data_IF_399273756196
#
_entry.id   IF_399273756196
#
_cell.length_a   1.000
_cell.length_b   1.000
_cell.length_c   1.000
_cell.angle_alpha   90.00
_cell.angle_beta   90.00
_cell.angle_gamma   90.00
#
_symmetry.space_group_name_H-M   'P 1'
#
loop_
_entity.id
_entity.type
_entity.pdbx_description
1 polymer ?
#
# COMPACT_ATOMS: atom_id res chain seq x y z
N UNK A 1 25.42 15.47 20.20
CA UNK A 1 25.46 15.63 18.54
C UNK A 1 27.09 16.15 18.36
N UNK A 2 28.19 16.78 19.80
CA UNK A 2 29.38 17.25 19.37
C UNK A 2 30.11 15.84 19.12
N UNK A 3 30.24 14.75 19.66
CA UNK A 3 30.92 13.16 19.81
C UNK A 3 30.92 12.63 18.05
N UNK A 4 29.24 12.81 17.75
CA UNK A 4 29.66 11.91 16.19
C UNK A 4 30.29 13.15 15.24
N UNK A 5 30.16 14.42 15.38
CA UNK A 5 31.02 15.35 14.23
C UNK A 5 32.41 15.29 14.01
N UNK A 6 33.05 15.07 16.14
CA UNK A 6 34.44 14.86 16.12
C UNK A 6 34.79 13.28 14.73
N UNK A 7 33.80 12.46 15.30
CA UNK A 7 34.46 11.15 14.89
C UNK A 7 34.18 10.85 13.28
N UNK A 8 33.38 11.95 12.64
CA UNK A 8 32.41 11.49 11.29
C UNK A 8 33.36 12.91 10.33
N UNK A 9 34.05 13.74 11.08
CA UNK A 9 34.38 15.23 10.35
C UNK A 9 33.01 15.72 9.85
N UNK A 10 31.91 14.94 10.06
CA UNK A 10 30.57 15.70 9.34
C UNK A 10 30.46 17.23 9.91
N UNK A 11 30.11 18.21 9.36
CA UNK A 11 29.69 19.75 9.85
C UNK A 11 28.45 19.92 9.70
N UNK A 12 27.37 20.62 10.62
CA UNK A 12 26.19 20.68 10.73
C UNK A 12 26.04 22.16 9.83
N UNK A 13 25.04 21.58 8.79
CA UNK A 13 24.57 23.38 8.39
C UNK A 13 23.57 23.64 8.96
N UNK A 14 23.95 24.75 9.80
CA UNK A 14 22.94 25.54 10.79
C UNK A 14 21.73 26.53 10.35
N UNK A 15 21.66 26.56 8.71
CA UNK A 15 20.97 26.95 8.09
C UNK A 15 19.55 26.39 7.45
N UNK A 16 20.24 24.75 7.44
CA UNK A 16 18.99 24.20 7.48
C UNK A 16 18.92 22.89 8.33
N UNK A 17 19.12 23.37 9.48
CA UNK A 17 18.66 22.59 11.01
C UNK A 17 17.75 23.42 11.63
N UNK A 18 16.82 22.80 11.81
CA UNK A 18 15.87 23.07 12.45
C UNK A 18 15.16 22.25 13.91
N UNK A 19 14.95 22.89 15.13
CA UNK A 19 14.57 21.73 15.95
C UNK A 19 12.77 22.24 16.48
N UNK A 20 12.36 20.74 16.30
CA UNK A 20 10.66 20.64 16.63
C UNK A 20 10.84 20.39 17.52
N UNK A 21 9.70 20.61 18.80
CA UNK A 21 9.54 20.00 20.08
C UNK A 21 8.37 18.84 19.78
N UNK A 22 8.93 18.06 20.45
CA UNK A 22 7.78 16.73 20.17
C UNK A 22 6.80 16.06 21.74
N UNK A 23 5.64 16.23 21.57
CA UNK A 23 5.78 15.63 22.98
C UNK A 23 5.01 16.80 24.16
N UNK A 24 4.91 16.07 25.36
CA UNK A 24 4.47 17.04 26.56
C UNK A 24 5.94 17.44 26.79
N UNK A 25 6.00 18.62 27.08
CA UNK A 25 7.52 19.59 28.03
C UNK A 25 6.94 19.99 29.14
N UNK A 26 7.31 19.12 30.15
CA UNK A 26 6.92 19.91 31.79
C UNK A 26 7.91 21.33 32.25
N UNK A 27 8.85 20.77 31.97
CA UNK A 27 10.13 21.54 32.31
C UNK A 27 10.75 22.74 31.60
N UNK A 28 9.77 23.22 30.36
CA UNK A 28 10.13 24.04 29.39
C UNK A 28 11.12 23.48 28.66
N UNK A 29 11.04 24.07 27.20
CA UNK A 29 12.02 23.64 26.12
C UNK A 29 13.47 23.93 26.35
N UNK A 30 14.50 22.73 26.16
CA UNK A 30 15.76 22.95 26.56
C UNK A 30 16.42 23.97 25.78
N UNK A 31 17.59 24.51 26.09
CA UNK A 31 18.49 25.65 24.98
C UNK A 31 19.35 24.74 24.32
N UNK A 32 19.12 25.03 22.90
CA UNK A 32 19.52 24.40 22.11
C UNK A 32 21.04 25.29 21.57
N UNK A 33 21.87 24.63 20.87
CA UNK A 33 23.43 24.98 21.01
C UNK A 33 23.10 25.14 19.54
N UNK A 34 23.99 26.77 19.57
CA UNK A 34 24.38 27.53 18.54
C UNK A 34 23.29 28.53 17.83
N UNK A 35 23.42 28.57 16.24
CA UNK A 35 22.26 29.56 16.02
C UNK A 35 20.41 28.68 16.00
N UNK A 36 20.40 27.06 16.53
CA UNK A 36 19.58 26.41 15.82
C UNK A 36 18.02 26.96 16.59
N UNK A 37 17.64 26.89 15.77
CA UNK A 37 16.28 27.63 16.60
C UNK A 37 14.68 26.70 16.77
N UNK A 38 13.95 27.07 17.64
CA UNK A 38 12.79 26.13 17.58
C UNK A 38 11.73 27.11 16.46
N UNK A 39 11.05 25.94 16.25
CA UNK A 39 9.97 26.21 15.36
C UNK A 39 8.91 25.34 16.08
N UNK A 40 7.90 26.52 16.18
CA UNK A 40 6.31 26.09 17.14
C UNK A 40 5.47 25.74 15.66
N UNK A 41 5.40 26.05 15.06
CA UNK A 41 4.58 25.46 13.99
C UNK A 41 4.30 24.04 13.29
N UNK A 42 6.00 23.92 12.76
CA UNK A 42 6.03 22.65 11.71
C UNK A 42 7.59 22.86 11.34
N UNK A 43 7.95 20.92 10.86
CA UNK A 43 8.72 20.98 9.95
C UNK A 43 9.08 20.13 9.07
N UNK A 44 9.39 20.02 7.69
CA UNK A 44 9.36 19.52 6.55
C UNK A 44 10.50 18.18 6.89
N UNK A 45 9.89 17.00 6.22
CA UNK A 45 10.78 15.79 6.39
C UNK A 45 10.76 15.12 5.43
N UNK A 46 11.61 14.71 4.80
CA UNK A 46 11.18 13.75 3.29
C UNK A 46 10.26 14.14 2.46
N UNK A 47 9.74 15.46 2.35
CA UNK A 47 8.41 16.06 1.39
C UNK A 47 7.18 16.06 2.16
N UNK A 48 7.45 15.50 3.50
CA UNK A 48 6.30 15.22 4.36
C UNK A 48 5.94 16.63 5.30
N UNK A 49 5.20 17.69 5.85
CA UNK A 49 4.80 18.29 6.57
C UNK A 49 4.85 17.99 8.03
N UNK A 50 4.69 17.92 9.24
CA UNK A 50 4.80 17.47 10.54
C UNK A 50 4.84 18.32 11.49
N UNK A 51 4.05 18.63 12.72
CA UNK A 51 3.92 19.69 13.45
C UNK A 51 2.30 19.93 13.64
N UNK A 52 1.90 21.25 13.90
CA UNK A 52 0.39 21.14 14.18
C UNK A 52 -0.95 20.89 13.03
N UNK A 53 -1.63 20.81 13.31
CA UNK A 53 -2.98 20.23 12.42
C UNK A 53 -2.66 21.46 11.53
N UNK A 54 -2.68 22.33 11.54
CA UNK A 54 -2.55 23.77 9.99
C UNK A 54 -1.69 23.11 9.63
N UNK A 55 -0.33 23.11 9.77
CA UNK A 55 0.72 22.68 9.09
C UNK A 55 0.81 21.82 8.09
N UNK A 56 0.55 20.65 8.71
CA UNK A 56 -0.14 18.90 8.46
C UNK A 56 -0.95 19.34 7.49
N UNK A 57 -1.94 20.47 7.56
CA UNK A 57 -2.95 20.61 6.20
C UNK A 57 -2.27 20.93 4.99
N UNK A 58 -1.04 21.99 4.93
CA UNK A 58 -0.53 21.80 3.95
C UNK A 58 0.06 20.37 2.89
N UNK A 59 0.29 19.54 3.63
CA UNK A 59 0.46 18.09 2.90
C UNK A 59 -0.74 18.08 1.53
N UNK A 60 -1.93 18.28 2.23
CA UNK A 60 -2.93 17.91 1.33
C UNK A 60 -3.21 19.11 -0.21
N UNK A 61 -3.05 20.46 0.61
CA UNK A 61 -3.63 21.45 -0.33
C UNK A 61 -3.24 21.34 -1.82
N UNK A 62 -2.37 20.95 -2.34
CA UNK A 62 -1.85 20.47 -4.01
C UNK A 62 -2.31 19.23 -4.03
N UNK A 63 -2.67 18.53 -3.98
CA UNK A 63 -2.93 16.83 -3.63
C UNK A 63 -4.02 16.87 -5.13
N UNK A 64 -5.25 17.44 -5.22
CA UNK A 64 -6.23 17.79 -5.76
C UNK A 64 -6.11 17.89 -7.35
N UNK A 65 -5.01 19.17 -7.06
CA UNK A 65 -4.83 19.78 -8.13
C UNK A 65 -3.57 18.90 -9.24
N UNK A 66 -2.68 18.39 -8.43
CA UNK A 66 -1.40 17.56 -9.01
C UNK A 66 -2.01 15.87 -9.29
N UNK A 67 -3.05 15.52 -8.78
CA UNK A 67 -4.06 14.18 -9.46
C UNK A 67 -4.62 14.64 -10.55
N UNK A 68 -5.41 15.34 -10.54
CA UNK A 68 -6.24 16.50 -12.22
C UNK A 68 -5.15 16.83 -12.47
N UNK A 69 -4.04 17.51 -12.92
CA UNK A 69 -2.80 17.59 -14.04
C UNK A 69 -2.02 16.08 -14.38
N UNK A 70 -2.31 15.29 -13.88
CA UNK A 70 -1.89 13.77 -13.96
C UNK A 70 -2.78 13.47 -15.24
N UNK A 71 -4.10 13.38 -14.83
CA UNK A 71 -5.55 12.74 -15.51
C UNK A 71 -5.50 13.61 -16.78
N UNK A 72 -5.48 14.58 -16.84
CA UNK A 72 -5.21 15.79 -17.91
C UNK A 72 -4.16 15.18 -19.06
N UNK A 73 -3.10 14.79 -18.20
CA UNK A 73 -2.04 14.34 -19.40
C UNK A 73 -2.52 13.38 -20.07
N UNK A 74 -3.27 12.50 -19.96
CA UNK A 74 -3.66 11.36 -20.48
C UNK A 74 -5.03 11.26 -21.14
N UNK A 75 -5.89 12.75 -21.33
CA UNK A 75 -6.99 13.03 -21.17
C UNK A 75 -6.97 12.76 -22.98
N UNK A 76 -6.48 13.27 -23.39
CA UNK A 76 -5.91 12.84 -24.93
C UNK A 76 -6.06 11.90 -25.76
N UNK A 77 -5.44 10.89 -25.19
CA UNK A 77 -5.57 9.57 -24.99
C UNK A 77 -6.64 8.72 -24.94
N UNK A 78 -7.63 9.40 -24.33
CA UNK A 78 -8.58 8.49 -23.83
C UNK A 78 -9.41 8.26 -24.20
N UNK A 79 -9.76 8.39 -25.86
CA UNK A 79 -11.07 7.84 -26.71
C UNK A 79 -10.35 6.73 -27.18
N UNK A 80 -8.76 6.37 -27.04
CA UNK A 80 -8.41 5.44 -27.59
C UNK A 80 -7.46 4.05 -26.64
N UNK A 81 -8.37 4.53 -25.52
CA UNK A 81 -7.76 3.47 -24.39
C UNK A 81 -8.71 2.51 -24.09
N UNK A 82 -8.89 1.33 -24.05
CA UNK A 82 -9.47 -0.02 -23.35
C UNK A 82 -9.61 0.52 -21.59
N UNK A 83 -10.68 -0.23 -21.45
CA UNK A 83 -10.77 0.44 -19.80
C UNK A 83 -9.72 -0.29 -19.22
N UNK A 84 -8.61 -1.46 -19.49
CA UNK A 84 -8.02 -2.14 -18.81
C UNK A 84 -6.29 -1.06 -18.94
N UNK A 85 -6.58 -0.47 -20.35
CA UNK A 85 -5.65 0.86 -20.37
C UNK A 85 -5.98 2.09 -19.35
N UNK A 86 -6.95 2.29 -19.04
CA UNK A 86 -7.74 3.46 -18.20
C UNK A 86 -7.13 3.06 -16.99
N UNK A 87 -7.58 1.96 -16.18
CA UNK A 87 -6.92 0.97 -15.11
C UNK A 87 -5.33 1.28 -14.70
N UNK A 88 -4.72 1.12 -16.03
CA UNK A 88 -3.15 0.31 -15.77
C UNK A 88 -2.94 2.08 -15.74
N UNK A 89 -3.40 2.78 -16.26
CA UNK A 89 -2.81 4.27 -16.13
C UNK A 89 -2.84 4.65 -14.85
N UNK A 90 -4.40 4.75 -14.39
CA UNK A 90 -5.19 5.00 -13.03
C UNK A 90 -3.87 4.91 -12.05
N UNK A 91 -4.15 3.36 -12.06
CA UNK A 91 -3.28 2.28 -10.74
C UNK A 91 -1.74 2.82 -10.42
N UNK A 92 -0.97 2.84 -11.67
CA UNK A 92 0.39 2.84 -11.74
C UNK A 92 0.86 4.77 -11.32
N UNK A 93 -0.04 5.62 -12.50
CA UNK A 93 0.76 6.71 -12.75
C UNK A 93 -0.14 7.80 -11.93
N UNK A 94 -1.35 7.65 -12.00
CA UNK A 94 -2.21 8.57 -11.35
C UNK A 94 -2.41 8.60 -9.56
N UNK A 95 -2.47 7.57 -8.96
CA UNK A 95 -2.43 7.05 -8.06
C UNK A 95 -1.49 7.50 -7.47
N UNK A 96 -0.47 6.53 -8.21
CA UNK A 96 1.00 7.01 -7.62
C UNK A 96 1.27 8.09 -6.36
N UNK A 97 1.39 9.17 -7.08
CA UNK A 97 1.46 10.64 -6.51
C UNK A 97 1.08 10.47 -5.15
N UNK A 98 -0.14 9.72 -4.41
CA UNK A 98 -0.60 9.67 -3.48
C UNK A 98 0.23 8.80 -2.00
N UNK A 99 0.97 7.38 -2.56
CA UNK A 99 1.01 6.78 -1.90
C UNK A 99 2.14 7.27 -0.88
N UNK A 100 3.30 7.90 -0.85
CA UNK A 100 3.89 8.39 0.11
C UNK A 100 3.24 9.33 1.11
N UNK A 101 2.39 10.42 0.48
CA UNK A 101 1.73 11.28 1.70
C UNK A 101 0.68 10.52 2.36
N UNK A 102 0.09 9.24 1.85
CA UNK A 102 -1.24 8.10 2.46
C UNK A 102 -0.39 7.44 3.39
N UNK A 103 0.92 7.11 3.20
CA UNK A 103 1.63 6.21 4.13
C UNK A 103 2.02 7.36 5.54
N UNK A 104 2.34 7.84 5.59
CA UNK A 104 2.41 9.13 6.36
C UNK A 104 1.93 9.91 7.31
N UNK A 105 0.60 10.46 6.68
CA UNK A 105 -0.55 11.53 7.10
C UNK A 105 -1.38 11.15 6.60
N UNK A 106 -2.77 11.34 7.59
CA UNK A 106 -4.12 11.43 7.41
C UNK A 106 -4.81 12.04 6.40
N UNK A 107 -5.06 11.84 5.75
CA UNK A 107 -6.14 12.50 5.06
C UNK A 107 -7.03 13.21 5.22
N UNK A 108 -7.39 14.46 4.78
CA UNK A 108 -8.93 15.43 5.67
C UNK A 108 -10.07 14.27 5.00
N UNK A 109 -10.95 14.62 6.17
CA UNK A 109 -12.46 14.15 5.51
C UNK A 109 -12.78 14.34 3.77
N UNK A 110 -13.44 13.38 3.04
CA UNK A 110 -14.04 13.85 2.18
C UNK A 110 -12.57 13.55 0.68
N UNK A 111 -11.60 14.17 1.25
CA UNK A 111 -10.31 14.18 0.25
C UNK A 111 -10.38 12.93 -0.96
N UNK A 112 -10.22 11.60 0.59
CA UNK A 112 -10.35 10.48 -0.74
C UNK A 112 -11.91 10.36 -1.34
N UNK A 113 -12.44 10.64 -1.26
CA UNK A 113 -13.81 10.82 -1.61
C UNK A 113 -13.57 11.56 -2.82
N UNK A 114 -13.49 12.94 -2.97
CA UNK A 114 -12.94 13.77 -4.03
C UNK A 114 -12.19 13.07 -5.18
N UNK A 115 -10.83 12.59 -4.86
CA UNK A 115 -10.29 11.82 -5.68
C UNK A 115 -10.18 10.82 -6.07
N UNK A 116 -11.16 9.86 -6.09
CA UNK A 116 -11.93 8.44 -6.38
C UNK A 116 -13.00 9.33 -7.52
N UNK A 117 -13.47 10.23 -6.95
CA UNK A 117 -14.62 10.56 -8.11
C UNK A 117 -14.31 10.89 -9.21
N UNK A 118 -12.84 12.04 -9.42
CA UNK A 118 -11.68 11.96 -10.89
C UNK A 118 -11.59 11.04 -10.91
N UNK A 119 -10.92 10.02 -10.62
CA UNK A 119 -10.33 8.92 -10.94
C UNK A 119 -11.50 7.92 -11.56
N UNK A 120 -12.40 8.04 -11.19
CA UNK A 120 -13.80 7.33 -11.66
C UNK A 120 -14.21 8.10 -12.48
N UNK A 121 -14.36 9.24 -12.70
CA UNK A 121 -14.75 9.96 -14.02
C UNK A 121 -14.01 9.90 -14.87
N UNK A 122 -12.41 9.97 -14.97
CA UNK A 122 -11.59 9.49 -16.21
C UNK A 122 -11.84 7.95 -16.45
N UNK A 123 -11.69 7.12 -15.69
CA UNK A 123 -11.97 5.77 -15.99
C UNK A 123 -13.52 5.93 -17.14
N UNK A 124 -14.56 6.34 -16.32
CA UNK A 124 -15.91 6.02 -17.07
C UNK A 124 -16.17 6.76 -18.53
N UNK A 125 -15.41 7.77 -18.59
CA UNK A 125 -15.60 8.92 -19.54
C UNK A 125 -16.98 9.26 -19.87
N UNK A 126 -18.00 9.45 -18.47
CA UNK A 126 -19.45 10.25 -18.47
C UNK A 126 -20.59 8.39 -18.94
N UNK A 127 -19.56 7.79 -19.13
CA UNK A 127 -20.46 5.90 -19.40
C UNK A 127 -20.48 5.08 -18.11
N UNK A 128 -21.70 5.08 -17.08
CA UNK A 128 -21.76 4.01 -16.10
C UNK A 128 -22.13 3.45 -16.00
N UNK A 129 -21.26 1.90 -16.56
CA UNK A 129 -22.12 0.48 -16.91
C UNK A 129 -22.63 -0.28 -15.87
N UNK A 130 -21.32 -0.31 -14.89
CA UNK A 130 -20.99 -1.22 -13.80
C UNK A 130 -21.48 -0.45 -12.36
N UNK A 131 -21.95 -1.49 -11.34
CA UNK A 131 -21.98 -1.12 -10.01
C UNK A 131 -20.40 -0.72 -9.66
N UNK A 132 -19.89 0.07 -8.82
CA UNK A 132 -18.34 0.99 -8.56
C UNK A 132 -18.03 -0.45 -7.44
N UNK A 133 -18.61 -0.84 -6.68
CA UNK A 133 -17.89 -2.38 -6.33
C UNK A 133 -17.61 -3.61 -6.74
N UNK A 134 -17.63 -3.87 -7.97
CA UNK A 134 -17.64 -4.92 -9.04
C UNK A 134 -16.09 -4.23 -9.81
N UNK A 135 -15.74 -2.69 -9.85
CA UNK A 135 -14.92 -1.90 -10.46
C UNK A 135 -13.43 -2.27 -10.26
N UNK A 136 -13.87 -2.19 -8.35
CA UNK A 136 -12.21 -2.87 -7.42
C UNK A 136 -11.98 -4.08 -7.13
N UNK A 137 -12.84 -5.03 -7.75
CA UNK A 137 -12.41 -6.24 -7.68
C UNK A 137 -11.27 -7.15 -8.56
N UNK A 138 -10.60 -8.06 -8.37
CA UNK A 138 -9.68 -8.19 -9.10
C UNK A 138 -10.72 -8.97 -10.69
N UNK A 139 -9.64 -9.59 -11.58
CA UNK A 139 -10.16 -9.43 -12.70
C UNK A 139 -11.17 -10.57 -12.85
N UNK A 140 -10.31 -11.94 -12.26
CA UNK A 140 -10.38 -13.12 -11.83
C UNK A 140 -12.09 -13.46 -11.14
N UNK A 141 -12.48 -12.43 -10.21
CA UNK A 141 -14.25 -11.81 -10.06
C UNK A 141 -14.58 -11.41 -10.81
N UNK A 142 -14.62 -11.34 -12.45
CA UNK A 142 -15.29 -10.01 -12.84
C UNK A 142 -15.06 -8.61 -13.17
N UNK A 143 -13.90 -8.25 -11.99
CA UNK A 143 -13.84 -6.81 -12.21
C UNK A 143 -12.82 -6.14 -12.74
N UNK A 144 -12.04 -4.23 -12.71
CA UNK A 144 -10.99 -4.26 -13.38
C UNK A 144 -10.18 -4.32 -12.68
N UNK A 145 -9.79 -4.95 -11.55
CA UNK A 145 -9.02 -3.94 -10.50
C UNK A 145 -8.51 -2.47 -10.66
N UNK A 146 -9.51 -2.22 -10.80
CA UNK A 146 -8.91 -0.37 -10.49
C UNK A 146 -8.76 -0.26 -8.84
N UNK A 147 -7.88 0.41 -8.90
CA UNK A 147 -7.81 0.83 -7.00
C UNK A 147 -8.49 1.40 -6.31
N UNK A 148 -9.09 1.26 -5.35
CA UNK A 148 -10.12 1.68 -4.08
C UNK A 148 -8.91 2.72 -3.42
N UNK A 149 -9.15 3.62 -3.26
CA UNK A 149 -8.27 4.64 -2.51
C UNK A 149 -7.97 4.47 -1.14
N UNK A 150 -9.90 4.70 -0.40
CA UNK A 150 -10.10 4.49 0.80
C UNK A 150 -9.22 2.97 1.57
N UNK A 151 -9.74 2.01 0.79
CA UNK A 151 -9.25 0.94 1.25
C UNK A 151 -7.58 0.62 0.96
N UNK A 152 -6.83 1.10 -0.03
CA UNK A 152 -4.99 1.24 0.34
C UNK A 152 -4.76 2.01 1.39
N UNK A 153 -5.54 3.07 1.52
CA UNK A 153 -5.37 3.99 2.64
C UNK A 153 -5.55 3.09 3.91
N UNK A 154 -6.15 2.41 4.37
CA UNK A 154 -6.53 1.60 5.30
C UNK A 154 -5.29 0.22 5.07
N UNK A 155 -5.42 0.15 4.14
CA UNK A 155 -4.04 -1.17 4.24
C UNK A 155 -2.37 -0.68 5.00
N UNK A 156 -2.05 0.80 4.24
CA UNK A 156 -1.02 1.62 4.71
C UNK A 156 -1.28 1.92 6.46
N UNK A 157 -2.32 1.80 7.19
CA UNK A 157 -2.97 2.32 8.32
C UNK A 157 -2.50 0.77 9.05
N UNK A 158 -3.02 -0.30 8.97
CA UNK A 158 -3.08 -1.65 9.28
C UNK A 158 -1.49 -1.97 8.92
N UNK A 159 -0.85 -1.77 7.91
CA UNK A 159 0.33 -2.23 8.60
C UNK A 159 1.37 -1.85 9.11
N UNK A 160 1.34 -0.47 9.49
CA UNK A 160 1.70 0.44 10.36
C UNK A 160 1.43 -0.21 11.72
N UNK A 161 0.02 -0.38 12.16
CA UNK A 161 -0.53 -0.66 13.03
C UNK A 161 0.15 -2.23 13.74
N UNK A 162 0.16 -2.95 12.64
CA UNK A 162 0.65 -4.44 12.98
C UNK A 162 2.10 -4.24 13.68
N UNK A 163 3.13 -3.24 12.84
CA UNK A 163 4.28 -3.08 13.33
C UNK A 163 4.77 -1.96 14.18
N UNK A 164 3.26 -1.76 15.14
CA UNK A 164 4.22 -0.69 16.28
C UNK A 164 4.70 -1.64 17.61
N UNK A 165 5.05 -1.70 17.98
CA UNK A 165 6.56 -1.94 18.83
C UNK A 165 5.25 -2.03 20.25
N UNK A 166 4.97 -3.13 20.99
CA UNK A 166 4.15 -2.88 21.97
C UNK A 166 4.95 -2.98 23.50
N UNK A 167 6.54 -3.06 23.10
CA UNK A 167 7.71 -3.14 24.30
C UNK A 167 8.24 -1.36 24.11
N UNK A 168 9.43 -1.31 24.88
CA UNK A 168 9.78 -0.03 25.72
C UNK A 168 9.58 1.78 25.16
N UNK A 169 8.85 2.13 25.53
CA UNK A 169 8.35 3.74 26.02
C UNK A 169 7.74 3.84 24.44
N UNK A 170 7.30 2.91 23.58
CA UNK A 170 6.59 3.17 22.33
C UNK A 170 5.08 3.45 22.82
N UNK A 171 4.36 3.22 22.25
CA UNK A 171 2.94 4.17 21.84
C UNK A 171 1.76 2.83 22.97
N UNK A 172 2.07 1.72 22.70
CA UNK A 172 1.34 0.31 22.84
C UNK A 172 2.25 -0.07 24.15
N UNK A 173 3.39 0.57 24.61
CA UNK A 173 3.87 0.18 25.84
C UNK A 173 3.28 0.01 27.26
N UNK A 174 3.06 -1.47 27.45
CA UNK A 174 2.52 -1.59 28.78
C UNK A 174 3.59 -1.42 30.25
N UNK A 175 2.73 0.12 30.42
CA UNK A 175 3.63 0.83 31.69
C UNK A 175 2.73 0.80 32.88
N UNK A 176 3.22 -0.31 33.96
CA UNK A 176 2.84 0.11 35.27
C UNK A 176 3.57 -1.47 35.90
N UNK A 177 3.18 -1.25 37.12
CA UNK A 177 4.52 -1.96 38.34
C UNK A 177 3.61 -3.78 38.23
N UNK A 178 2.42 -3.89 37.12
CA UNK A 178 1.95 -5.09 37.00
C UNK A 178 2.96 -5.80 36.05
N UNK A 179 3.22 -4.64 34.62
CA UNK A 179 3.83 -5.11 33.65
C UNK A 179 5.24 -4.84 33.76
N UNK A 180 5.93 -5.05 34.86
CA UNK A 180 7.53 -5.55 34.75
C UNK A 180 7.41 -7.20 34.33
N UNK A 181 6.66 -8.13 34.35
CA UNK A 181 6.22 -9.25 34.44
C UNK A 181 6.12 -9.72 33.07
N UNK A 182 5.17 -8.91 32.51
CA UNK A 182 4.09 -9.22 31.15
C UNK A 182 5.49 -8.38 30.28
N UNK A 183 5.97 -7.55 30.81
CA UNK A 183 7.64 -7.12 29.90
C UNK A 183 8.64 -8.00 29.88
N UNK A 184 9.18 -8.90 30.93
CA UNK A 184 9.79 -9.90 30.85
C UNK A 184 9.41 -11.12 30.01
N UNK A 185 8.04 -11.21 30.36
CA UNK A 185 7.58 -12.36 28.94
C UNK A 185 7.56 -11.58 28.20
N UNK A 186 7.54 -10.91 26.83
CA UNK A 186 7.33 -10.41 26.26
C UNK A 186 8.77 -10.36 25.28
N UNK A 187 9.58 -9.90 25.71
CA UNK A 187 11.29 -10.08 25.45
C UNK A 187 11.04 -11.85 25.39
N UNK A 188 10.57 -12.69 26.50
CA UNK A 188 11.62 -14.43 26.33
C UNK A 188 10.25 -14.69 24.90
N UNK A 189 8.87 -14.31 25.25
CA UNK A 189 8.71 -14.81 23.80
C UNK A 189 8.93 -14.28 23.04
N UNK A 190 9.68 -12.93 22.44
CA UNK A 190 10.31 -12.41 21.44
C UNK A 190 8.49 -11.69 20.75
N UNK A 191 7.76 -11.48 21.59
CA UNK A 191 6.35 -11.30 21.06
C UNK A 191 6.52 -9.40 21.48
N UNK A 192 7.52 -8.73 20.42
CA UNK A 192 7.69 -7.00 20.43
C UNK A 192 6.76 -6.36 19.21
N UNK A 193 6.13 -7.12 18.64
CA UNK A 193 4.89 -6.49 17.72
C UNK A 193 3.64 -6.63 17.50
N UNK A 194 3.21 -5.60 17.24
CA UNK A 194 1.03 -6.02 17.72
C UNK A 194 0.66 -7.04 16.86
N UNK A 195 1.37 -7.06 15.87
CA UNK A 195 1.16 -8.45 15.06
C UNK A 195 1.18 -9.66 15.69
N UNK A 196 2.14 -9.50 16.90
CA UNK A 196 2.39 -11.42 17.43
C UNK A 196 0.86 -11.63 17.99
N UNK A 197 0.48 -10.31 18.94
CA UNK A 197 -0.50 -10.83 19.83
C UNK A 197 -1.82 -10.47 19.23
N UNK A 198 -2.17 -10.24 17.73
CA UNK A 198 -3.37 -10.11 16.97
C UNK A 198 -3.37 -11.70 16.48
N UNK A 199 -2.09 -12.03 16.14
CA UNK A 199 -1.79 -13.55 15.69
C UNK A 199 -2.31 -14.67 16.78
N UNK A 200 -2.34 -14.32 18.01
CA UNK A 200 -2.63 -15.47 18.95
C UNK A 200 -3.81 -14.42 19.31
N UNK A 201 -4.37 -13.21 19.98
CA UNK A 201 -4.88 -12.84 20.01
C UNK A 201 -7.16 -13.20 19.52
N UNK A 202 -6.42 -12.84 18.27
CA UNK A 202 -7.36 -12.81 17.04
C UNK A 202 -7.55 -10.88 16.76
N UNK A 203 -8.23 -10.54 15.84
CA UNK A 203 -8.45 -8.85 15.94
C UNK A 203 -8.88 -8.41 15.95
N UNK A 204 -9.96 -8.87 17.27
CA UNK A 204 -10.31 -7.99 17.97
C UNK A 204 -9.56 -7.94 19.30
N UNK A 205 -9.00 -8.97 19.66
CA UNK A 205 -8.19 -8.88 20.62
C UNK A 205 -8.87 -9.51 22.10
N UNK A 206 -9.47 -10.88 21.43
CA UNK A 206 -10.54 -11.46 22.90
C UNK A 206 -9.87 -12.73 23.25
N UNK A 207 -8.62 -13.19 22.60
CA UNK A 207 -8.23 -14.43 22.69
C UNK A 207 -7.48 -14.87 24.24
N UNK A 208 -8.13 -15.03 25.26
CA UNK A 208 -7.20 -14.80 26.29
C UNK A 208 -6.52 -15.97 26.87
N UNK A 209 -6.66 -17.28 26.23
CA UNK A 209 -5.92 -18.37 26.34
C UNK A 209 -5.05 -18.44 25.69
N UNK A 210 -5.38 -18.48 23.91
CA UNK A 210 -4.03 -18.20 23.55
C UNK A 210 -3.16 -16.92 23.69
N UNK A 211 -3.31 -16.24 24.16
CA UNK A 211 -2.02 -15.15 24.58
C UNK A 211 -1.85 -15.42 25.94
N UNK A 212 -2.64 -16.33 26.88
CA UNK A 212 -1.97 -16.43 28.05
C UNK A 212 -1.09 -17.79 27.87
N UNK A 213 -1.46 -18.55 27.00
CA UNK A 213 -0.14 -19.30 26.57
C UNK A 213 0.54 -18.96 25.72
N UNK A 214 0.84 -18.01 24.99
CA UNK A 214 2.08 -17.44 24.46
C UNK A 214 2.81 -17.18 25.27
N UNK A 215 2.18 -15.94 26.21
CA UNK A 215 3.36 -15.21 27.42
C UNK A 215 3.56 -15.88 28.51
N UNK A 216 2.84 -17.25 28.46
CA UNK A 216 3.75 -18.04 29.76
C UNK A 216 2.43 -17.36 30.99
N UNK A 217 1.65 -16.76 30.87
CA UNK A 217 0.41 -16.60 32.19
C UNK A 217 -0.35 -17.55 32.17
N UNK A 218 -0.20 -17.96 33.55
CA UNK A 218 -1.52 -18.64 34.11
C UNK A 218 -2.86 -18.49 34.41
N UNK A 219 -2.53 -16.49 34.62
CA UNK A 219 -4.02 -16.57 35.44
C UNK A 219 -4.90 -15.71 33.99
N UNK A 220 -6.14 -16.07 33.83
CA UNK A 220 -7.06 -15.52 32.60
C UNK A 220 -7.29 -13.79 32.65
N UNK A 221 -7.38 -14.00 33.83
CA UNK A 221 -7.78 -12.23 34.70
C UNK A 221 -6.14 -11.24 34.23
N UNK A 222 -5.11 -11.82 34.36
CA UNK A 222 -3.72 -11.65 33.90
C UNK A 222 -3.59 -11.07 32.33
N UNK A 223 -4.02 -12.13 31.45
CA UNK A 223 -3.95 -12.29 29.63
C UNK A 223 -4.89 -11.27 29.81
N UNK A 224 -6.38 -11.59 30.46
CA UNK A 224 -7.28 -10.07 30.04
C UNK A 224 -6.90 -8.54 29.99
N UNK A 225 -5.97 -8.68 31.52
CA UNK A 225 -5.88 -7.49 31.98
C UNK A 225 -4.53 -6.54 30.89
N UNK A 226 -4.32 -7.37 30.31
CA UNK A 226 -2.76 -7.23 29.16
C UNK A 226 -3.52 -6.94 27.66
N UNK A 227 -4.47 -7.83 27.72
CA UNK A 227 -4.96 -7.33 26.12
C UNK A 227 -6.35 -6.15 26.46
N UNK A 228 -6.85 -6.03 27.86
CA UNK A 228 -7.60 -4.49 27.81
C UNK A 228 -6.30 -3.42 27.92
N UNK A 229 -5.48 -3.19 28.11
CA UNK A 229 -4.16 -2.51 27.61
C UNK A 229 -3.60 -2.04 26.61
N UNK A 230 -3.50 -2.93 25.52
CA UNK A 230 -3.63 -3.09 24.28
C UNK A 230 -4.87 -2.35 23.67
N UNK A 231 -5.71 -2.79 24.04
CA UNK A 231 -7.35 -2.54 23.38
C UNK A 231 -7.69 -0.67 23.98
N UNK A 232 -7.14 -0.63 24.82
CA UNK A 232 -6.83 1.20 25.47
C UNK A 232 -6.47 1.75 24.63
N UNK A 233 -5.16 1.38 24.08
CA UNK A 233 -3.81 1.93 23.51
C UNK A 233 -4.27 2.22 22.31
N UNK A 234 -5.09 1.41 21.78
CA UNK A 234 -5.97 1.70 20.18
C UNK A 234 -6.57 2.16 20.52
N UNK A 235 -6.94 3.24 19.06
CA UNK A 235 -7.91 4.19 18.89
C UNK A 235 -9.03 3.24 18.46
N UNK A 236 -10.43 3.86 18.63
CA UNK A 236 -11.30 3.09 17.97
C UNK A 236 -11.51 2.69 16.54
N UNK A 237 -10.70 3.63 15.64
CA UNK A 237 -10.80 3.34 14.46
C UNK A 237 -9.82 2.64 13.78
N UNK A 238 -8.58 2.73 15.18
CA UNK A 238 -7.78 1.85 14.36
C UNK A 238 -7.72 0.38 15.03
N UNK A 239 -8.94 -0.01 16.02
CA UNK A 239 -9.65 -1.42 16.21
C UNK A 239 -10.57 -2.05 15.27
N UNK A 240 -11.22 -0.93 14.44
CA UNK A 240 -12.52 -1.19 13.66
C UNK A 240 -11.42 -1.63 12.30
N UNK A 241 -10.47 -1.47 11.98
CA UNK A 241 -9.25 -1.52 11.08
C UNK A 241 -8.77 -2.82 11.27
N UNK A 242 -8.47 -3.48 12.13
CA UNK A 242 -8.15 -4.96 12.71
C UNK A 242 -8.96 -5.74 12.67
N UNK A 243 -10.36 -5.21 12.98
CA UNK A 243 -11.52 -6.32 12.80
C UNK A 243 -11.71 -6.48 11.27
N UNK A 244 -11.93 -5.21 10.52
CA UNK A 244 -12.31 -5.78 9.26
C UNK A 244 -11.16 -6.12 8.79
N UNK A 245 -9.91 -5.96 8.44
CA UNK A 245 -8.63 -6.64 7.86
C UNK A 245 -8.49 -8.67 8.46
N UNK A 246 -9.46 -8.42 9.80
CA UNK A 246 -8.81 -10.29 10.05
C UNK A 246 -10.68 -10.79 9.54
N UNK A 247 -10.88 -10.29 9.46
CA UNK A 247 -12.27 -10.89 8.43
C UNK A 247 -12.07 -10.63 7.10
N UNK A 248 -11.25 -10.16 6.33
CA UNK A 248 -11.13 -10.24 5.23
C UNK A 248 -10.56 -11.53 4.09
N UNK A 249 -10.99 -11.75 3.67
CA UNK A 249 -10.82 -13.02 2.65
C UNK A 249 -9.24 -12.83 2.65
N UNK A 250 -8.65 -14.11 2.68
CA UNK A 250 -7.13 -13.78 2.25
C UNK A 250 -6.55 -14.39 1.21
N UNK A 251 -6.03 -13.69 0.05
CA UNK A 251 -6.08 -15.03 -1.23
C UNK A 251 -5.36 -16.16 -0.66
N UNK A 252 -6.08 -17.40 -1.36
CA UNK A 252 -5.15 -18.54 -0.53
C UNK A 252 -3.78 -18.90 -1.76
N UNK A 253 -3.08 -18.63 -0.31
CA UNK A 253 -1.43 -19.37 -1.14
C UNK A 253 -1.61 -20.04 -2.18
N UNK A 254 -2.27 -21.20 -2.12
CA UNK A 254 -2.55 -22.47 -2.77
C UNK A 254 -3.43 -22.23 -3.86
N UNK A 255 -4.28 -20.93 -4.08
CA UNK A 255 -4.92 -20.98 -5.76
C UNK A 255 -3.48 -20.57 -7.25
N UNK A 256 -4.20 -22.02 -7.92
CA UNK A 256 -3.17 -21.96 -8.94
C UNK A 256 -3.36 -20.63 -9.36
N UNK A 257 -2.02 -20.06 -10.32
CA UNK A 257 -2.31 -19.09 -10.98
C UNK A 257 -3.00 -19.48 -12.59
N UNK A 258 -4.02 -18.68 -12.61
CA UNK A 258 -5.21 -19.02 -13.64
C UNK A 258 -4.32 -19.37 -15.49
N UNK A 259 -4.81 -21.02 -15.76
CA UNK A 259 -3.80 -21.42 -17.05
C UNK A 259 -4.32 -19.93 -17.91
N UNK A 260 -3.44 -19.03 -18.15
CA UNK A 260 -3.61 -18.24 -19.42
C UNK A 260 -3.26 -19.18 -20.90
N UNK A 261 -4.39 -18.77 -21.31
CA UNK A 261 -4.34 -19.68 -22.68
C UNK A 261 -4.43 -18.52 -23.53
N UNK A 262 -3.34 -18.84 -24.95
CA UNK A 262 -3.03 -18.08 -26.07
C UNK A 262 -3.54 -18.55 -27.33
N UNK A 263 -4.37 -17.93 -27.78
CA UNK A 263 -4.83 -18.28 -29.11
C UNK A 263 -4.59 -16.99 -30.26
N UNK A 264 -4.14 -17.82 -31.32
CA UNK A 264 -3.79 -17.01 -32.12
C UNK A 264 -5.19 -16.48 -33.10
N UNK A 265 -5.61 -14.93 -33.28
CA UNK A 265 -6.70 -14.75 -34.05
C UNK A 265 -6.42 -13.96 -35.33
N UNK A 266 -6.56 -15.09 -36.30
CA UNK A 266 -5.97 -14.52 -37.76
C UNK A 266 -6.81 -14.30 -38.73
N UNK A 267 -8.91 -14.40 -38.19
CA UNK A 267 -9.26 -13.60 -38.59
C UNK A 267 -9.53 -15.00 -40.26
N UNK A 268 -9.82 -14.25 -41.33
CA UNK A 268 -10.15 -14.20 -42.40
C UNK A 268 -8.34 -14.96 -43.50
N UNK A 269 -7.61 -14.41 -43.02
CA UNK A 269 -5.98 -14.84 -43.33
C UNK A 269 -5.32 -15.90 -43.60
N UNK A 270 -4.83 -16.62 -44.91
CA UNK A 270 -4.90 -18.00 -44.52
C UNK A 270 -3.49 -17.62 -45.83
N UNK A 271 -2.63 -18.84 -45.51
CA UNK A 271 -1.28 -19.34 -46.28
C UNK A 271 -0.32 -20.48 -45.21
N UNK A 272 0.23 -20.73 -46.13
CA UNK A 272 1.75 -21.53 -45.49
C UNK A 272 2.20 -21.37 -44.34
N UNK A 273 2.70 -20.12 -44.43
CA UNK A 273 3.13 -19.11 -43.16
C UNK A 273 2.36 -18.96 -42.06
N UNK A 274 1.45 -18.98 -42.46
CA UNK A 274 0.35 -18.79 -41.41
C UNK A 274 -0.44 -20.12 -40.77
N UNK A 275 -0.69 -21.62 -40.66
CA UNK A 275 -0.74 -22.11 -40.19
C UNK A 275 -0.61 -22.26 -38.84
N UNK A 276 -1.87 -22.40 -38.28
CA UNK A 276 -2.09 -22.09 -36.87
C UNK A 276 -1.54 -23.20 -35.70
N UNK A 277 -0.96 -22.50 -34.88
CA UNK A 277 -0.37 -23.24 -34.00
C UNK A 277 -1.23 -22.65 -32.92
N UNK A 278 -1.45 -24.28 -32.24
CA UNK A 278 -2.63 -24.98 -31.35
C UNK A 278 -2.55 -23.70 -29.86
N UNK A 279 -3.08 -23.96 -29.47
CA UNK A 279 -4.03 -22.43 -28.05
C UNK A 279 -2.88 -23.22 -27.09
N UNK A 280 -1.57 -22.34 -26.63
CA UNK A 280 -0.74 -22.03 -25.80
C UNK A 280 -1.04 -21.77 -24.61
N UNK A 281 -0.88 -22.65 -23.84
CA UNK A 281 -0.80 -22.58 -21.76
C UNK A 281 0.85 -21.61 -22.21
N UNK A 282 0.46 -20.27 -21.65
CA UNK A 282 1.57 -19.19 -20.92
C UNK A 282 2.61 -19.95 -20.05
N UNK A 283 2.26 -21.01 -19.09
CA UNK A 283 3.26 -21.14 -18.54
C UNK A 283 4.08 -22.77 -19.11
N UNK A 284 3.58 -23.20 -20.35
CA UNK A 284 4.33 -24.79 -20.56
C UNK A 284 5.01 -24.02 -22.36
N UNK A 285 4.59 -23.21 -22.80
CA UNK A 285 4.80 -22.67 -24.03
C UNK A 285 6.77 -21.78 -24.12
N UNK A 286 7.43 -22.61 -24.96
CA UNK A 286 9.24 -22.16 -25.24
C UNK A 286 8.85 -20.45 -25.39
N UNK A 287 9.50 -19.79 -24.76
CA UNK A 287 9.47 -18.16 -24.87
C UNK A 287 10.13 -17.94 -26.73
N UNK A 288 10.72 -19.11 -26.79
CA UNK A 288 11.01 -18.85 -28.48
C UNK A 288 10.15 -19.08 -29.90
N UNK A 289 8.74 -19.60 -29.45
CA UNK A 289 7.74 -20.43 -30.05
C UNK A 289 6.74 -19.31 -29.58
N UNK A 290 6.60 -18.30 -28.36
CA UNK A 290 5.77 -17.73 -28.12
C UNK A 290 6.27 -16.52 -29.22
N UNK A 291 7.54 -15.76 -29.10
CA UNK A 291 8.06 -14.89 -29.55
C UNK A 291 7.52 -14.75 -31.53
N UNK A 292 8.28 -16.38 -31.86
CA UNK A 292 7.71 -16.08 -33.35
C UNK A 292 6.03 -16.67 -33.81
N UNK A 293 5.10 -16.70 -32.98
CA UNK A 293 3.58 -16.62 -33.08
C UNK A 293 3.28 -15.08 -32.87
N UNK A 294 3.75 -14.22 -31.60
CA UNK A 294 3.60 -12.70 -31.67
C UNK A 294 3.77 -12.05 -33.29
N UNK A 295 5.27 -12.72 -33.61
CA UNK A 295 5.87 -11.71 -34.86
C UNK A 295 4.97 -12.13 -35.91
N UNK A 296 4.56 -13.38 -35.92
CA UNK A 296 3.53 -13.81 -36.90
C UNK A 296 2.69 -13.30 -37.24
N UNK A 297 1.47 -13.04 -36.27
CA UNK A 297 0.34 -12.34 -35.85
C UNK A 297 0.58 -10.89 -36.26
N UNK A 298 1.52 -10.41 -35.52
CA UNK A 298 1.93 -9.07 -36.12
C UNK A 298 2.18 -8.67 -37.50
N UNK A 299 2.87 -9.65 -38.35
CA UNK A 299 3.10 -9.62 -39.77
C UNK A 299 1.97 -10.29 -40.36
N UNK A 300 1.11 -10.59 -39.98
CA UNK A 300 -0.01 -11.69 -40.32
C UNK A 300 -0.53 -11.17 -42.04
N UNK A 301 -0.71 -9.49 -41.88
CA UNK A 301 -1.35 -9.55 -43.54
C UNK A 301 -0.29 -9.49 -44.53
N UNK A 302 1.11 -9.12 -43.87
CA UNK A 302 1.98 -9.23 -44.95
C UNK A 302 2.51 -10.64 -45.13
N UNK A 303 2.79 -11.65 -44.21
CA UNK A 303 2.82 -13.29 -44.39
C UNK A 303 1.45 -13.94 -45.47
N UNK A 304 0.59 -13.10 -45.36
CA UNK A 304 -0.92 -13.88 -46.01
C UNK A 304 -0.39 -14.30 -47.36
N UNK A 305 -0.90 -15.30 -47.95
CA UNK A 305 -0.50 -15.50 -49.28
C UNK A 305 0.95 -15.42 -49.90
N UNK A 306 1.87 -15.99 -48.89
CA UNK A 306 3.79 -15.86 -49.40
C UNK A 306 3.36 -17.26 -49.55
N UNK A 307 4.61 -17.67 -50.34
CA UNK A 307 5.35 -18.99 -50.23
C UNK A 307 6.20 -18.91 -49.43
N UNK A 308 6.31 -19.85 -48.74
CA UNK A 308 7.66 -20.65 -47.67
C UNK A 308 9.00 -20.41 -48.43
N UNK A 309 9.32 -20.20 -49.53
CA UNK A 309 10.57 -19.53 -49.80
C UNK A 309 10.24 -18.41 -51.01
N UNK A 310 11.18 -17.64 -50.92
CA UNK A 310 11.62 -16.45 -52.23
C UNK A 310 12.86 -17.55 -52.87
N UNK A 311 13.39 -18.34 -53.09
CA UNK A 311 13.89 -19.39 -53.73
C UNK A 311 13.56 -20.65 -54.37
N UNK A 312 13.08 -20.65 -55.39
CA UNK A 312 12.80 -22.27 -55.44
C UNK A 312 14.38 -23.12 -56.17
N UNK A 313 14.07 -24.41 -55.53
CA UNK A 313 15.36 -24.80 -56.41
C UNK A 313 15.12 -25.30 -57.95
#
# INVERSE_FOLDING_TARGET
MVLFNHLSAARVNWHKSEALAVGRWTNGLPVLPQELAWRSDGLKYLGVFIGDGEFERRNWLDVLERVEGKIQKWKWLLPRMSYRGRTLVLNNLVTSVLWHRLNCAEPPLGLLEQLQARVLSFFWDGMHWVQQGVLHLPREEGGQGLIHLASRTATFRIQFIQREPIVNEARLNVSAEAALRLKAALHQTRTLLLQHVVAAAGPDLTGVEAVGSLLGIRSAQAAEGALQLWRNGLSERERRLLVDYGQGTEPDYEDPFPEIRLATHLGNLDGPLLRPSKTFSLQAVEKKTLYYDCVRVLNSRGLSNRNTSVWAD
#
